data_IF_450316445276
#
_entry.id   IF_450316445276
#
_cell.length_a   1.000
_cell.length_b   1.000
_cell.length_c   1.000
_cell.angle_alpha   90.00
_cell.angle_beta   90.00
_cell.angle_gamma   90.00
#
_symmetry.space_group_name_H-M   'P 1'
#
loop_
_entity.id
_entity.type
_entity.pdbx_description
1 polymer ?
#
# COMPACT_ATOMS: atom_id res chain seq x y z
N UNK A 1 -0.11 54.76 32.18
CA UNK A 1 0.55 54.46 31.40
C UNK A 1 0.50 52.89 30.86
N UNK A 2 0.49 53.07 29.76
CA UNK A 2 -0.12 51.42 29.09
C UNK A 2 1.52 50.64 28.81
N UNK A 3 1.32 49.38 29.25
CA UNK A 3 2.67 48.78 28.21
C UNK A 3 1.48 47.07 28.66
N UNK A 4 0.83 46.56 27.42
CA UNK A 4 0.50 45.36 26.96
C UNK A 4 1.27 44.33 26.91
N UNK A 5 1.06 43.04 26.90
CA UNK A 5 1.51 41.61 26.23
C UNK A 5 3.19 41.59 26.74
N UNK A 6 3.22 39.97 26.45
CA UNK A 6 2.33 38.89 26.45
C UNK A 6 2.61 37.56 26.43
N UNK A 7 1.58 37.24 26.43
CA UNK A 7 0.98 35.40 26.67
C UNK A 7 1.86 34.34 25.76
N UNK A 8 2.88 34.41 26.40
CA UNK A 8 3.87 33.28 25.36
C UNK A 8 2.93 32.00 24.63
N UNK A 9 2.58 31.49 23.74
CA UNK A 9 1.76 30.42 23.10
C UNK A 9 3.32 29.56 23.46
N UNK A 10 2.43 28.38 23.78
CA UNK A 10 3.16 26.80 24.05
C UNK A 10 2.95 26.66 22.67
N UNK A 11 3.68 26.88 21.67
CA UNK A 11 4.08 26.27 20.46
C UNK A 11 4.09 24.98 20.76
N UNK A 12 3.62 23.94 20.55
CA UNK A 12 4.68 22.75 20.10
C UNK A 12 4.99 22.49 19.32
N UNK A 13 6.40 22.15 20.20
CA UNK A 13 7.75 21.94 19.66
C UNK A 13 7.33 20.24 19.50
N UNK A 14 6.82 20.68 18.07
CA UNK A 14 6.80 19.33 17.35
C UNK A 14 8.44 18.80 17.59
N UNK A 15 8.69 17.85 18.10
CA UNK A 15 9.97 16.88 18.22
C UNK A 15 10.54 16.38 16.95
N UNK A 16 10.75 17.88 16.18
CA UNK A 16 11.60 17.03 14.46
C UNK A 16 12.73 16.26 14.87
N UNK A 17 12.56 14.48 14.50
CA UNK A 17 13.51 13.69 14.90
C UNK A 17 14.80 14.15 14.35
N UNK A 18 15.82 13.98 14.79
CA UNK A 18 17.23 14.31 14.42
C UNK A 18 17.57 13.61 13.16
N UNK A 19 18.18 14.52 12.34
CA UNK A 19 18.50 14.20 10.63
C UNK A 19 19.39 12.59 10.65
N UNK A 20 20.40 12.64 11.55
CA UNK A 20 20.50 10.99 12.38
C UNK A 20 19.61 10.02 12.61
N UNK A 21 18.84 10.09 13.15
CA UNK A 21 17.75 9.08 13.29
C UNK A 21 16.97 8.87 12.46
N UNK A 22 16.49 10.05 11.43
CA UNK A 22 15.76 10.20 10.54
C UNK A 22 16.60 9.09 9.01
N UNK A 23 17.77 9.12 9.41
CA UNK A 23 18.40 8.30 8.21
C UNK A 23 18.45 6.90 8.62
N UNK A 24 18.86 6.71 10.19
CA UNK A 24 19.01 5.31 10.68
C UNK A 24 17.79 4.34 10.47
N UNK A 25 16.50 5.26 10.74
CA UNK A 25 15.42 4.52 10.50
C UNK A 25 14.67 4.85 9.03
N UNK A 26 15.36 5.00 7.74
CA UNK A 26 14.60 5.29 6.89
C UNK A 26 13.61 5.71 6.67
N UNK A 27 13.25 7.00 7.43
CA UNK A 27 12.20 8.15 7.52
C UNK A 27 11.88 8.70 5.92
N UNK A 28 10.84 8.87 5.34
CA UNK A 28 10.84 9.47 3.99
C UNK A 28 11.50 9.46 2.85
N UNK A 29 12.74 8.95 3.03
CA UNK A 29 13.86 8.89 2.11
C UNK A 29 13.96 7.71 1.19
N UNK A 30 13.06 6.30 1.70
CA UNK A 30 12.86 5.24 1.42
C UNK A 30 11.59 4.55 1.12
N UNK A 31 10.52 5.25 1.17
CA UNK A 31 9.38 4.90 0.89
C UNK A 31 8.68 4.02 -0.04
N UNK A 32 8.49 3.40 0.42
CA UNK A 32 7.62 1.95 -1.10
C UNK A 32 6.53 2.01 -0.05
N UNK A 33 5.36 2.10 -1.58
CA UNK A 33 4.17 1.75 -1.15
C UNK A 33 4.19 0.62 -1.43
N UNK A 34 3.42 0.35 -0.70
CA UNK A 34 2.48 -1.07 -1.19
C UNK A 34 0.51 -0.65 -0.92
N UNK A 35 -0.14 -1.81 -1.24
CA UNK A 35 -1.53 -1.87 -0.95
C UNK A 35 -1.68 -3.55 -0.70
N UNK A 36 -3.32 -3.74 -0.05
CA UNK A 36 -4.09 -4.70 0.00
C UNK A 36 -4.81 -4.95 -1.18
N UNK A 37 -4.86 -6.12 -1.64
CA UNK A 37 -5.78 -6.75 -2.47
C UNK A 37 -6.82 -7.43 -1.99
N UNK A 38 -8.38 -7.68 -2.08
CA UNK A 38 -9.28 -8.61 -1.03
C UNK A 38 -10.02 -8.63 -2.64
N UNK A 39 -10.07 -10.59 -2.45
CA UNK A 39 -11.45 -10.76 -3.16
C UNK A 39 -12.37 -11.22 -2.79
N UNK A 40 -13.40 -11.38 -3.10
CA UNK A 40 -14.61 -12.18 -2.98
C UNK A 40 -14.62 -12.88 -4.87
N UNK A 41 -14.51 -14.34 -4.51
CA UNK A 41 -14.24 -15.79 -5.61
C UNK A 41 -16.08 -15.67 -5.55
N UNK A 42 -15.88 -16.39 -7.14
CA UNK A 42 -17.36 -16.98 -7.08
C UNK A 42 -17.99 -18.41 -6.42
N UNK A 43 -18.76 -18.61 -5.93
CA UNK A 43 -18.65 -20.16 -5.17
C UNK A 43 -18.31 -21.11 -5.81
N UNK A 44 -18.16 -21.01 -7.16
CA UNK A 44 -17.61 -22.58 -7.92
C UNK A 44 -16.47 -22.47 -8.16
N UNK A 45 -15.66 -20.80 -8.36
CA UNK A 45 -14.21 -20.95 -8.27
C UNK A 45 -13.43 -21.32 -7.19
N UNK A 46 -14.14 -21.19 -5.82
CA UNK A 46 -13.78 -21.73 -4.67
C UNK A 46 -13.19 -23.22 -5.01
N UNK A 47 -14.32 -23.77 -5.09
CA UNK A 47 -14.12 -25.45 -5.35
C UNK A 47 -13.24 -25.88 -6.65
N UNK A 48 -12.92 -24.81 -7.66
CA UNK A 48 -11.93 -25.09 -8.26
C UNK A 48 -10.17 -24.33 -7.75
N UNK A 49 -10.08 -23.95 -6.55
CA UNK A 49 -9.34 -23.86 -6.28
C UNK A 49 -7.77 -23.36 -6.70
N UNK A 50 -7.78 -22.93 -8.05
CA UNK A 50 -6.32 -22.98 -8.72
C UNK A 50 -6.43 -22.48 -10.11
N UNK A 51 -7.30 -21.98 -10.85
CA UNK A 51 -7.52 -21.86 -12.26
C UNK A 51 -7.38 -19.80 -12.12
N UNK A 52 -7.56 -19.30 -11.02
CA UNK A 52 -6.87 -17.88 -10.62
C UNK A 52 -5.45 -17.35 -10.52
N UNK A 53 -4.63 -18.21 -9.68
CA UNK A 53 -3.34 -18.20 -9.28
C UNK A 53 -2.17 -18.59 -10.24
N UNK A 54 -2.20 -19.03 -11.07
CA UNK A 54 -1.32 -18.81 -12.56
C UNK A 54 -1.79 -17.42 -13.41
N UNK A 55 -2.69 -17.03 -13.49
CA UNK A 55 -2.53 -16.02 -14.19
C UNK A 55 -2.73 -15.12 -13.24
N UNK A 56 -2.92 -15.16 -12.17
CA UNK A 56 -2.66 -13.88 -11.30
C UNK A 56 -1.06 -13.51 -10.72
N UNK A 57 -0.42 -14.77 -10.91
CA UNK A 57 1.17 -15.10 -10.66
C UNK A 57 1.83 -13.94 -11.90
N UNK A 58 1.42 -14.83 -13.02
CA UNK A 58 1.70 -14.20 -14.50
C UNK A 58 1.33 -11.85 -14.66
N UNK A 59 0.32 -11.78 -13.85
CA UNK A 59 -0.40 -10.70 -14.26
C UNK A 59 0.53 -9.49 -12.88
N UNK A 60 1.21 -10.11 -11.95
CA UNK A 60 2.06 -9.24 -10.64
C UNK A 60 3.23 -9.40 -11.91
N UNK A 61 3.83 -10.56 -12.17
CA UNK A 61 5.41 -10.50 -13.14
C UNK A 61 5.12 -9.44 -14.19
N UNK A 62 4.09 -9.26 -14.73
CA UNK A 62 4.11 -8.31 -15.75
C UNK A 62 3.87 -7.04 -15.23
N UNK A 63 3.60 -6.65 -14.48
CA UNK A 63 3.43 -5.58 -13.79
C UNK A 63 4.32 -4.91 -12.56
N UNK A 64 5.44 -5.94 -12.75
CA UNK A 64 6.58 -5.69 -11.66
C UNK A 64 6.34 -5.39 -10.70
N UNK A 65 5.22 -6.26 -10.46
CA UNK A 65 4.72 -6.37 -8.85
C UNK A 65 5.24 -7.56 -7.91
N UNK A 66 5.12 -7.12 -6.84
CA UNK A 66 5.32 -8.52 -5.87
C UNK A 66 4.23 -8.91 -4.99
N UNK A 67 3.93 -9.90 -4.61
CA UNK A 67 2.49 -10.38 -3.54
C UNK A 67 3.26 -11.01 -2.50
N UNK A 68 2.12 -10.84 -1.65
CA UNK A 68 2.57 -11.74 -0.47
C UNK A 68 1.30 -12.28 0.41
N UNK A 69 0.87 -13.49 0.34
CA UNK A 69 -0.54 -13.34 1.17
C UNK A 69 -1.34 -14.51 0.75
N UNK A 70 -2.37 -14.20 0.72
CA UNK A 70 -3.68 -15.46 0.21
C UNK A 70 -4.47 -14.87 -1.06
N UNK A 71 -4.78 -16.36 -1.89
CA UNK A 71 -5.46 -15.85 -2.73
C UNK A 71 -6.55 -14.85 -2.85
N UNK A 72 -7.06 -14.68 -1.78
CA UNK A 72 -8.10 -13.70 -1.64
C UNK A 72 -7.85 -12.72 -0.92
N UNK A 73 -6.78 -12.57 -0.30
CA UNK A 73 -6.15 -11.31 0.72
C UNK A 73 -4.68 -11.99 0.62
N UNK A 74 -4.17 -10.69 0.06
CA UNK A 74 -3.18 -10.21 -0.38
C UNK A 74 -2.57 -8.95 -0.20
N UNK A 75 -1.02 -8.65 0.23
CA UNK A 75 -0.66 -7.37 -0.06
C UNK A 75 0.45 -7.15 -0.97
N UNK A 76 0.42 -5.93 -1.86
CA UNK A 76 0.90 -5.71 -3.50
C UNK A 76 2.26 -4.95 -3.00
N UNK A 77 3.39 -4.92 -3.54
CA UNK A 77 4.05 -3.68 -3.71
C UNK A 77 4.79 -4.01 -4.92
N UNK A 78 5.52 -3.21 -5.45
CA UNK A 78 6.32 -2.92 -6.64
C UNK A 78 7.82 -3.80 -6.57
N UNK A 79 8.16 -4.73 -7.72
CA UNK A 79 9.22 -4.99 -7.32
C UNK A 79 10.62 -3.85 -7.02
N UNK A 80 10.84 -3.10 -7.84
CA UNK A 80 11.71 -1.77 -8.19
C UNK A 80 11.21 -0.29 -7.58
N UNK A 81 11.95 0.18 -6.48
CA UNK A 81 11.36 1.13 -6.36
C UNK A 81 10.77 1.95 -7.49
N UNK A 82 9.48 2.72 -7.22
CA UNK A 82 8.55 3.51 -8.15
C UNK A 82 8.38 4.95 -7.35
N UNK A 83 7.74 6.07 -7.82
CA UNK A 83 6.74 6.92 -7.53
C UNK A 83 5.43 6.62 -6.73
N UNK A 84 5.21 7.85 -6.02
CA UNK A 84 3.89 6.93 -5.34
C UNK A 84 2.80 7.13 -6.92
N UNK A 85 2.92 8.02 -7.85
CA UNK A 85 1.73 8.01 -9.15
C UNK A 85 1.84 6.25 -9.76
N UNK A 86 3.36 6.18 -9.70
CA UNK A 86 3.70 4.85 -10.61
C UNK A 86 3.21 3.60 -9.65
N UNK A 87 3.04 3.94 -8.67
CA UNK A 87 2.21 2.81 -7.56
C UNK A 87 0.75 2.90 -7.78
N UNK A 88 -0.01 4.22 -7.85
CA UNK A 88 -1.10 4.39 -7.97
C UNK A 88 -1.48 3.61 -9.24
N UNK A 89 -1.01 4.06 -10.37
CA UNK A 89 -1.16 3.58 -12.02
C UNK A 89 -1.30 2.00 -11.88
N UNK A 90 0.22 1.19 -11.29
CA UNK A 90 -0.13 -0.40 -10.77
C UNK A 90 -1.39 -0.82 -10.54
N UNK A 91 -1.22 0.27 -9.29
CA UNK A 91 -3.05 -0.55 -8.76
C UNK A 91 -4.26 -0.49 -9.46
N UNK A 92 -3.79 0.73 -10.23
CA UNK A 92 -5.50 0.49 -10.91
C UNK A 92 -5.32 -0.37 -11.99
N UNK A 93 -4.40 -0.59 -12.71
CA UNK A 93 -4.08 -1.39 -13.74
C UNK A 93 -4.44 -3.19 -13.63
N UNK A 94 -3.94 -3.57 -12.08
CA UNK A 94 -4.09 -4.76 -11.40
C UNK A 94 -5.15 -4.67 -11.02
N UNK A 95 -6.33 -3.82 -10.38
CA UNK A 95 -7.62 -3.41 -10.09
C UNK A 95 -8.61 -3.63 -11.07
N UNK A 96 -8.55 -3.27 -11.89
CA UNK A 96 -8.90 -3.52 -13.52
C UNK A 96 -8.80 -4.76 -14.21
N UNK A 97 -7.84 -5.04 -14.11
CA UNK A 97 -7.72 -6.32 -14.77
C UNK A 97 -8.49 -7.35 -13.57
N UNK A 98 -8.47 -7.78 -12.37
CA UNK A 98 -8.99 -8.21 -11.78
C UNK A 98 -10.39 -8.32 -11.46
N UNK A 99 -11.08 -7.41 -11.85
CA UNK A 99 -12.80 -6.45 -11.85
C UNK A 99 -13.00 -7.68 -13.52
N UNK A 100 -12.25 -8.02 -14.29
CA UNK A 100 -12.54 -8.50 -15.89
C UNK A 100 -12.61 -9.48 -15.49
N UNK A 101 -11.99 -10.42 -14.47
CA UNK A 101 -11.85 -12.23 -14.42
C UNK A 101 -13.55 -12.72 -14.05
N UNK A 102 -13.63 -13.78 -14.76
CA UNK A 102 -14.98 -14.24 -14.60
C UNK A 102 -15.39 -14.87 -13.44
N UNK A 103 -13.85 -15.30 -12.79
CA UNK A 103 -13.90 -16.46 -11.35
C UNK A 103 -14.17 -14.98 -10.32
N UNK A 104 -14.00 -14.02 -10.52
CA UNK A 104 -13.92 -12.34 -8.88
C UNK A 104 -15.12 -11.90 -9.25
N UNK A 105 -16.34 -12.20 -8.05
CA UNK A 105 -17.01 -11.65 -7.69
C UNK A 105 -17.42 -10.13 -7.55
N UNK A 106 -15.77 -9.95 -6.74
CA UNK A 106 -15.73 -8.33 -6.40
C UNK A 106 -13.90 -8.70 -5.76
N UNK A 107 -13.85 -7.46 -6.39
CA UNK A 107 -12.07 -6.94 -6.05
C UNK A 107 -12.36 -5.84 -5.27
N UNK A 108 -11.27 -5.66 -4.24
CA UNK A 108 -11.16 -4.31 -3.74
C UNK A 108 -9.35 -3.85 -3.51
N UNK A 109 -9.02 -2.85 -3.69
CA UNK A 109 -8.12 -2.29 -3.59
C UNK A 109 -8.24 -1.12 -2.12
N UNK A 110 -7.12 -1.75 -1.34
CA UNK A 110 -6.77 -0.32 -0.12
C UNK A 110 -6.20 0.62 -0.64
N UNK A 111 -6.18 1.93 0.10
CA UNK A 111 -5.40 2.77 -0.31
C UNK A 111 -3.84 2.39 0.30
N UNK A 112 -3.12 3.27 -0.60
CA UNK A 112 -1.35 3.18 -0.52
C UNK A 112 -0.83 3.24 0.95
N UNK A 113 -0.38 2.41 1.03
CA UNK A 113 0.80 2.33 2.65
C UNK A 113 1.68 2.30 2.11
N UNK A 114 2.53 2.73 3.08
CA UNK A 114 4.06 2.54 3.61
C UNK A 114 4.45 1.43 3.42
N UNK A 115 4.51 0.65 3.07
CA UNK A 115 5.19 -1.36 3.14
C UNK A 115 6.09 -1.34 4.53
N UNK A 116 7.07 -0.37 4.90
CA UNK A 116 7.36 -0.35 6.06
C UNK A 116 7.08 -0.53 7.15
N UNK A 117 6.17 0.23 7.01
CA UNK A 117 5.62 1.29 8.33
C UNK A 117 4.09 0.51 8.37
N UNK A 118 3.33 -0.19 7.18
CA UNK A 118 1.88 -0.10 7.42
C UNK A 118 1.19 0.38 7.86
N UNK A 119 -0.27 -0.37 8.05
CA UNK A 119 -0.92 0.71 9.10
C UNK A 119 -1.12 0.18 10.84
N UNK A 120 0.14 -0.24 10.48
CA UNK A 120 0.34 -1.43 12.18
C UNK A 120 0.85 -0.34 13.59
N UNK A 121 -0.03 -0.36 14.32
CA UNK A 121 -0.09 0.22 15.52
C UNK A 121 1.41 0.32 16.12
N UNK A 122 2.02 2.21 16.42
CA UNK A 122 3.54 2.27 16.50
C UNK A 122 3.44 1.93 18.14
#
# INVERSE_FOLDING_TARGET
>A
MNCPTGFVPALLFERTMKKRLRKKTYRSEFQEFGWYVTLVLKSDAAQQGSSLWEPLMAQVDDLDLMMGGSLVSFFVQPVIRITKEQTQHRQQQLQQWLTQRPEVAQATSSALTDAWYGPFPR
#
